data_IF_384934018998
#
_entry.id   IF_384934018998
#
_cell.length_a   1.000
_cell.length_b   1.000
_cell.length_c   1.000
_cell.angle_alpha   90.00
_cell.angle_beta   90.00
_cell.angle_gamma   90.00
#
_symmetry.space_group_name_H-M   'P 1'
#
loop_
_entity.id
_entity.type
_entity.pdbx_description
1 polymer ?
#
# COMPACT_ATOMS: atom_id res chain seq x y z
N UNK A 1 -16.21 20.02 3.55
CA UNK A 1 -15.48 19.09 4.37
C UNK A 1 -14.03 18.06 3.47
N UNK A 2 -13.16 17.36 3.50
CA UNK A 2 -12.67 16.21 2.80
C UNK A 2 -12.97 15.32 2.58
N UNK A 3 -12.70 14.59 1.62
CA UNK A 3 -14.04 13.42 1.16
C UNK A 3 -12.85 12.63 0.27
N UNK A 4 -13.02 11.22 0.19
CA UNK A 4 -12.41 10.46 -0.86
C UNK A 4 -13.83 10.04 -1.66
N UNK A 5 -13.25 10.16 -3.01
CA UNK A 5 -14.35 10.11 -4.34
C UNK A 5 -13.34 9.59 -5.24
N UNK A 6 -14.31 8.48 -6.07
CA UNK A 6 -13.97 7.63 -7.27
C UNK A 6 -12.44 6.93 -7.17
N UNK A 7 -12.55 6.52 -5.90
CA UNK A 7 -11.04 5.34 -5.65
C UNK A 7 -11.09 3.98 -6.53
N UNK A 8 -9.97 4.02 -7.55
CA UNK A 8 -9.96 2.70 -8.78
C UNK A 8 -8.69 1.78 -8.37
N UNK A 9 -8.54 1.20 -8.32
CA UNK A 9 -7.10 0.31 -7.94
C UNK A 9 -6.74 -0.71 -9.71
N UNK A 10 -5.91 -0.61 -9.75
CA UNK A 10 -5.50 -1.11 -11.86
C UNK A 10 -4.37 -2.26 -11.15
N UNK A 11 -4.39 -3.13 -11.50
CA UNK A 11 -3.13 -4.17 -11.49
C UNK A 11 -2.47 -4.88 -12.71
N UNK A 12 -1.38 -5.38 -12.38
CA UNK A 12 -0.57 -5.65 -12.96
C UNK A 12 -1.00 -6.99 -14.53
N UNK A 13 -0.77 -7.31 -15.33
CA UNK A 13 -1.55 -8.62 -16.08
C UNK A 13 -1.12 -9.86 -15.30
N UNK A 14 -0.10 -10.52 -14.51
CA UNK A 14 0.32 -11.51 -14.28
C UNK A 14 -0.34 -12.18 -12.67
N UNK A 15 -1.34 -12.53 -13.06
CA UNK A 15 -2.39 -13.10 -11.63
C UNK A 15 -1.76 -14.74 -10.96
N UNK A 16 -0.76 -14.63 -10.23
CA UNK A 16 -0.18 -16.09 -9.84
C UNK A 16 -0.78 -16.41 -8.38
N UNK A 17 -0.53 -17.49 -8.04
CA UNK A 17 -1.27 -18.63 -7.60
C UNK A 17 0.41 -18.85 -6.02
N UNK A 18 -0.46 -18.36 -5.16
CA UNK A 18 0.69 -19.09 -3.82
C UNK A 18 1.28 -20.24 -4.57
N UNK A 19 0.76 -21.24 -4.47
CA UNK A 19 1.54 -22.72 -4.95
C UNK A 19 2.52 -22.24 -6.15
N UNK A 20 2.55 -21.56 -6.82
CA UNK A 20 3.97 -21.15 -7.98
C UNK A 20 4.51 -20.39 -7.54
N UNK A 21 4.52 -19.48 -6.97
CA UNK A 21 5.46 -18.59 -6.14
C UNK A 21 6.05 -19.80 -5.08
N UNK A 22 5.61 -20.61 -4.05
CA UNK A 22 6.31 -21.51 -3.93
C UNK A 22 7.17 -22.56 -4.64
N UNK A 23 6.83 -22.58 -5.35
CA UNK A 23 7.67 -23.30 -6.39
C UNK A 23 9.13 -22.58 -7.31
N UNK A 24 8.43 -21.39 -7.59
CA UNK A 24 10.22 -20.33 -7.78
C UNK A 24 10.80 -20.57 -6.18
N UNK A 25 9.95 -20.79 -5.06
CA UNK A 25 11.45 -20.40 -3.76
C UNK A 25 11.87 -21.72 -4.09
N UNK A 26 11.30 -22.58 -3.94
CA UNK A 26 11.61 -24.29 -4.31
C UNK A 26 12.98 -24.44 -5.61
N UNK A 27 12.35 -23.80 -6.68
CA UNK A 27 13.44 -24.07 -7.57
C UNK A 27 15.25 -22.97 -7.12
N UNK A 28 14.67 -22.14 -6.73
CA UNK A 28 15.94 -20.96 -5.77
C UNK A 28 16.39 -21.60 -4.68
N UNK A 29 15.70 -22.12 -3.60
CA UNK A 29 16.26 -22.22 -2.26
C UNK A 29 16.25 -23.55 -2.26
N UNK A 30 15.87 -24.73 -3.00
CA UNK A 30 16.02 -25.83 -2.08
C UNK A 30 17.11 -26.27 -1.39
N UNK A 31 18.08 -25.97 -2.37
CA UNK A 31 19.89 -26.55 -1.56
C UNK A 31 20.14 -26.19 -0.36
N UNK A 32 19.53 -24.91 -0.07
CA UNK A 32 19.47 -24.56 1.20
C UNK A 32 19.14 -25.43 2.51
N UNK A 33 19.65 -26.02 3.35
CA UNK A 33 18.65 -26.61 4.36
C UNK A 33 18.09 -25.89 5.42
N UNK A 34 18.03 -24.80 5.44
CA UNK A 34 17.06 -23.53 6.35
C UNK A 34 15.90 -23.60 5.64
N UNK A 35 15.85 -23.64 4.06
CA UNK A 35 15.19 -23.56 3.25
C UNK A 35 13.67 -23.90 3.73
N UNK A 36 13.93 -25.39 4.02
CA UNK A 36 12.86 -26.75 4.88
C UNK A 36 12.15 -26.47 5.44
N UNK A 37 12.71 -25.47 6.47
CA UNK A 37 12.23 -24.59 7.69
C UNK A 37 11.15 -23.84 7.38
N UNK A 38 11.92 -22.85 6.78
CA UNK A 38 11.14 -21.52 6.13
C UNK A 38 10.01 -21.93 5.56
N UNK A 39 9.84 -22.92 4.28
CA UNK A 39 8.55 -23.04 3.63
C UNK A 39 7.27 -23.07 3.52
N UNK A 40 7.12 -22.99 5.21
CA UNK A 40 6.11 -23.35 5.37
C UNK A 40 5.39 -21.72 5.95
N UNK A 41 6.40 -20.75 5.15
CA UNK A 41 5.82 -19.50 5.06
C UNK A 41 4.74 -18.96 3.94
N UNK A 42 5.11 -19.64 3.32
CA UNK A 42 4.20 -19.57 1.91
C UNK A 42 2.31 -20.15 2.37
N UNK A 43 2.49 -21.19 3.24
CA UNK A 43 1.42 -21.98 3.38
C UNK A 43 0.32 -21.33 4.15
N UNK A 44 1.93 -20.15 5.28
CA UNK A 44 0.98 -20.02 6.66
C UNK A 44 0.70 -17.94 6.30
N UNK A 45 1.33 -17.75 5.27
CA UNK A 45 0.94 -16.12 4.75
C UNK A 45 -0.09 -15.87 4.56
N UNK A 46 -1.25 -16.69 4.25
CA UNK A 46 -2.95 -15.95 4.53
C UNK A 46 -3.25 -15.79 2.52
N UNK A 47 -1.69 -15.53 2.11
CA UNK A 47 -2.13 -15.36 0.61
C UNK A 47 -2.40 -16.06 -0.25
N UNK A 48 -3.52 -16.28 -1.22
CA UNK A 48 -3.91 -16.93 -2.25
C UNK A 48 -3.60 -16.81 -3.56
N UNK A 49 -3.93 -16.06 -3.77
CA UNK A 49 -3.29 -15.03 -5.40
C UNK A 49 -2.36 -13.62 -5.34
N UNK A 50 -2.14 -12.99 -6.17
CA UNK A 50 -1.75 -12.05 -5.71
C UNK A 50 -1.45 -11.93 -7.72
N UNK A 51 -0.85 -10.22 -7.74
CA UNK A 51 -0.11 -9.89 -9.22
C UNK A 51 0.79 -9.38 -8.87
N UNK A 52 1.55 -9.75 -10.32
CA UNK A 52 3.00 -9.28 -10.31
C UNK A 52 3.26 -8.74 -11.43
N UNK A 53 4.48 -7.72 -11.88
CA UNK A 53 4.78 -6.93 -13.18
C UNK A 53 5.50 -7.83 -14.08
N UNK A 54 6.03 -8.80 -13.86
CA UNK A 54 7.11 -9.75 -14.70
C UNK A 54 6.24 -11.06 -14.61
N UNK A 55 6.66 -11.86 -15.64
CA UNK A 55 6.35 -13.53 -15.26
C UNK A 55 7.08 -13.84 -14.64
N UNK A 56 6.70 -15.35 -14.06
CA UNK A 56 7.23 -16.37 -13.08
C UNK A 56 8.94 -16.62 -13.75
N UNK A 57 8.98 -16.56 -14.77
CA UNK A 57 10.39 -17.32 -15.36
C UNK A 57 11.11 -15.92 -15.28
N UNK A 58 10.75 -14.93 -14.99
CA UNK A 58 11.40 -13.66 -15.09
C UNK A 58 12.48 -13.27 -13.44
N UNK A 59 12.10 -14.00 -12.84
CA UNK A 59 11.69 -13.65 -11.24
C UNK A 59 12.83 -15.19 -10.80
N UNK A 60 13.47 -15.80 -11.65
CA UNK A 60 14.34 -16.92 -11.91
C UNK A 60 16.05 -16.50 -12.73
N UNK A 61 15.76 -15.46 -13.00
CA UNK A 61 16.87 -14.81 -12.95
C UNK A 61 17.43 -13.66 -12.35
N UNK A 62 18.87 -12.99 -12.63
CA UNK A 62 19.44 -12.29 -12.04
C UNK A 62 19.27 -10.66 -12.36
N UNK A 63 19.16 -9.67 -11.91
CA UNK A 63 18.69 -8.24 -12.73
C UNK A 63 19.37 -7.25 -11.54
N UNK A 64 19.84 -6.30 -12.62
CA UNK A 64 20.83 -5.01 -11.89
C UNK A 64 19.24 -4.29 -11.47
N UNK A 65 20.14 -3.39 -10.90
CA UNK A 65 19.21 -1.99 -10.12
C UNK A 65 18.30 -1.25 -11.08
N UNK A 66 19.22 -1.06 -12.42
CA UNK A 66 18.68 -0.30 -13.59
C UNK A 66 17.35 -1.35 -14.61
N UNK A 67 17.54 -2.11 -14.57
CA UNK A 67 16.40 -3.06 -15.05
C UNK A 67 15.43 -3.16 -14.52
N UNK A 68 15.50 -3.04 -13.12
CA UNK A 68 14.31 -3.53 -11.99
C UNK A 68 13.46 -2.24 -12.31
N UNK A 69 14.59 -0.89 -11.97
CA UNK A 69 13.53 0.41 -11.74
C UNK A 69 12.97 1.10 -13.53
N UNK A 70 13.58 0.49 -14.51
CA UNK A 70 13.49 0.80 -15.82
C UNK A 70 12.06 0.20 -15.66
N UNK A 71 11.90 -1.18 -15.33
CA UNK A 71 10.40 -1.61 -15.39
C UNK A 71 9.60 -1.73 -14.28
N UNK A 72 9.62 -0.79 -13.21
CA UNK A 72 8.92 0.27 -12.41
C UNK A 72 8.64 1.37 -13.13
N UNK A 73 9.60 2.11 -13.17
CA UNK A 73 9.00 3.34 -14.17
C UNK A 73 8.04 3.09 -15.14
N UNK A 74 8.10 1.64 -16.06
CA UNK A 74 7.18 1.86 -17.02
C UNK A 74 6.01 1.25 -17.07
N UNK A 75 6.15 0.73 -15.51
CA UNK A 75 4.95 -0.63 -15.58
C UNK A 75 4.38 0.93 -14.34
N UNK A 76 4.48 1.23 -13.71
CA UNK A 76 4.06 2.88 -12.96
C UNK A 76 3.23 3.08 -13.14
N UNK A 77 4.08 3.68 -14.57
CA UNK A 77 3.32 4.85 -15.33
C UNK A 77 1.87 4.15 -16.39
N UNK A 78 1.99 3.06 -16.73
CA UNK A 78 0.95 2.61 -17.22
C UNK A 78 0.17 2.37 -16.26
N UNK A 79 -0.24 1.51 -14.95
CA UNK A 79 -1.03 1.45 -13.87
C UNK A 79 -2.14 2.43 -13.95
N UNK A 80 -0.89 3.50 -13.57
CA UNK A 80 -1.60 4.90 -12.77
C UNK A 80 -2.20 5.75 -13.76
N UNK A 81 -1.72 5.63 -15.32
CA UNK A 81 -2.51 6.14 -16.15
C UNK A 81 -3.78 5.61 -16.36
N UNK A 82 -3.98 4.16 -16.32
CA UNK A 82 -5.43 3.88 -16.23
C UNK A 82 -6.20 3.91 -15.03
N UNK A 83 -5.49 3.69 -13.76
CA UNK A 83 -6.31 4.18 -12.56
C UNK A 83 -6.87 5.39 -12.45
N UNK A 84 -5.65 6.43 -12.79
CA UNK A 84 -6.33 7.47 -12.62
C UNK A 84 -7.41 8.16 -14.19
N UNK A 85 -7.32 7.64 -15.04
CA UNK A 85 -8.49 7.85 -16.17
C UNK A 85 -9.85 6.85 -15.64
N UNK A 86 -9.75 5.59 -15.02
CA UNK A 86 -10.87 5.12 -14.34
C UNK A 86 -11.78 6.23 -12.82
N UNK A 87 -10.63 6.44 -12.27
CA UNK A 87 -11.16 7.86 -11.24
C UNK A 87 -11.45 8.97 -11.51
N UNK A 88 -10.76 9.61 -12.86
CA UNK A 88 -11.64 10.92 -13.85
C UNK A 88 -13.32 10.65 -13.92
N UNK A 89 -13.46 9.15 -14.39
CA UNK A 89 -13.81 8.86 -14.97
C UNK A 89 -15.29 8.75 -14.13
N UNK A 90 -15.07 7.85 -12.97
CA UNK A 90 -15.62 7.18 -11.91
C UNK A 90 -16.51 8.74 -11.89
N UNK A 91 -16.22 10.03 -11.76
CA UNK A 91 -16.35 11.07 -10.90
C UNK A 91 -16.66 12.30 -11.59
N UNK A 92 -16.40 12.31 -13.11
CA UNK A 92 -16.99 13.14 -14.22
C UNK A 92 -15.97 14.17 -14.03
N UNK A 93 -14.85 14.18 -12.98
CA UNK A 93 -14.39 15.38 -13.09
C UNK A 93 -13.23 16.05 -14.12
N UNK A 94 -12.82 17.24 -13.90
CA UNK A 94 -11.81 17.29 -15.23
C UNK A 94 -10.36 17.69 -14.91
N UNK A 95 -9.58 17.10 -15.55
CA UNK A 95 -8.10 17.68 -14.99
C UNK A 95 -7.51 18.38 -15.03
N UNK A 96 -8.63 19.61 -15.40
CA UNK A 96 -7.80 21.45 -15.19
C UNK A 96 -8.57 21.90 -14.32
N UNK A 97 -9.37 21.12 -13.19
CA UNK A 97 -9.54 21.48 -12.02
C UNK A 97 -9.08 20.71 -10.81
N UNK A 98 -8.24 19.68 -10.66
CA UNK A 98 -7.07 19.32 -10.41
C UNK A 98 -5.96 21.00 -10.06
N UNK A 99 -6.26 21.06 -8.46
CA UNK A 99 -5.33 21.62 -8.08
C UNK A 99 -3.96 20.78 -7.37
N UNK A 100 -3.47 19.84 -7.02
CA UNK A 100 -2.03 18.34 -6.60
C UNK A 100 -2.37 17.62 -7.59
N UNK A 101 -1.10 17.02 -7.50
CA UNK A 101 -1.35 15.18 -7.04
C UNK A 101 -0.61 15.33 -6.08
N UNK A 102 -0.69 14.13 -5.15
CA UNK A 102 0.09 13.56 -4.65
C UNK A 102 0.42 11.86 -5.11
N UNK A 103 1.58 11.63 -5.12
CA UNK A 103 2.09 10.53 -5.57
C UNK A 103 2.66 10.16 -4.33
N UNK A 104 2.69 8.62 -4.17
CA UNK A 104 3.02 7.68 -3.05
C UNK A 104 3.86 6.50 -3.43
N UNK A 105 4.75 6.28 -3.38
CA UNK A 105 5.65 5.35 -3.80
C UNK A 105 7.00 4.92 -3.04
N UNK A 106 7.18 3.48 -2.96
CA UNK A 106 8.33 2.78 -2.38
C UNK A 106 9.53 1.90 -2.85
N UNK A 107 8.45 1.53 -4.20
CA UNK A 107 9.44 0.66 -4.56
C UNK A 107 9.90 0.75 -5.74
N UNK A 108 10.27 2.17 -6.71
CA UNK A 108 11.17 2.40 -7.43
C UNK A 108 11.42 3.94 -6.99
N UNK A 109 12.21 4.77 -7.93
CA UNK A 109 13.14 5.98 -8.26
C UNK A 109 13.11 6.77 -9.39
N UNK A 110 12.95 7.82 -9.63
CA UNK A 110 13.54 8.18 -10.68
C UNK A 110 13.06 9.96 -10.37
N UNK A 111 13.81 10.21 -11.33
CA UNK A 111 13.86 12.19 -11.39
C UNK A 111 13.93 12.49 -12.80
N UNK A 112 12.78 13.05 -13.60
CA UNK A 112 12.05 13.57 -12.88
C UNK A 112 10.55 12.63 -12.50
N UNK A 113 9.88 12.56 -11.47
CA UNK A 113 9.52 11.49 -10.58
C UNK A 113 8.20 11.21 -11.10
N UNK A 114 7.55 10.54 -11.40
CA UNK A 114 6.44 9.93 -11.98
C UNK A 114 5.08 10.93 -12.09
N UNK A 115 4.79 11.64 -11.00
CA UNK A 115 4.13 12.44 -11.29
C UNK A 115 3.86 13.52 -12.53
N UNK A 116 5.48 13.48 -12.81
CA UNK A 116 5.91 14.53 -13.82
C UNK A 116 5.46 14.10 -15.09
N UNK A 117 5.53 13.07 -15.42
CA UNK A 117 5.16 12.34 -16.23
C UNK A 117 3.76 12.11 -16.59
N UNK A 118 2.50 11.48 -15.51
CA UNK A 118 1.24 11.99 -15.26
C UNK A 118 0.97 13.26 -15.72
N UNK A 119 1.35 14.20 -15.47
CA UNK A 119 1.05 16.03 -15.91
C UNK A 119 0.82 15.94 -17.16
N UNK A 120 2.32 15.53 -17.92
CA UNK A 120 2.29 15.28 -19.51
C UNK A 120 1.59 14.21 -20.00
N UNK A 121 0.47 13.52 -19.57
CA UNK A 121 -0.49 12.66 -19.69
C UNK A 121 -1.94 13.31 -19.50
N UNK A 122 -2.40 14.07 -18.96
CA UNK A 122 -3.56 14.48 -18.97
C UNK A 122 -3.86 16.20 -18.87
N UNK A 123 -4.47 16.67 -19.17
CA UNK A 123 -5.01 17.99 -19.39
C UNK A 123 -5.27 18.97 -17.99
N UNK A 124 -4.06 18.68 -17.31
CA UNK A 124 -3.85 19.34 -15.99
C UNK A 124 -3.71 20.94 -16.10
N UNK A 125 -3.69 22.16 -15.25
CA UNK A 125 -3.14 23.39 -15.23
C UNK A 125 -1.82 23.28 -14.93
N UNK A 126 -1.37 23.97 -15.42
CA UNK A 126 0.40 24.19 -15.45
C UNK A 126 1.06 24.44 -14.05
N UNK A 127 -0.06 25.52 -13.26
CA UNK A 127 0.18 25.76 -11.87
C UNK A 127 -0.41 24.65 -10.84
N UNK A 128 -0.47 23.17 -11.22
CA UNK A 128 -0.70 22.08 -10.34
C UNK A 128 0.74 22.23 -9.26
N UNK A 129 0.17 21.63 -7.88
CA UNK A 129 1.03 21.50 -7.15
C UNK A 129 1.39 20.16 -7.12
N UNK A 130 2.80 19.54 -7.38
CA UNK A 130 3.38 17.99 -7.43
C UNK A 130 3.65 17.78 -6.08
N UNK A 131 3.54 16.75 -5.18
CA UNK A 131 4.09 16.10 -4.12
C UNK A 131 4.12 14.89 -3.78
N UNK A 132 5.73 14.13 -4.53
CA UNK A 132 6.09 13.27 -4.79
C UNK A 132 6.35 12.74 -3.21
N UNK A 133 5.64 11.82 -2.94
CA UNK A 133 6.06 10.72 -1.38
C UNK A 133 7.30 9.55 -1.74
N UNK A 134 8.06 9.78 -1.36
CA UNK A 134 9.11 8.28 -1.18
C UNK A 134 9.11 7.91 0.08
N UNK A 135 9.52 6.72 0.06
CA UNK A 135 9.85 6.15 1.67
C UNK A 135 9.09 5.83 2.72
N UNK A 136 7.67 6.20 2.91
CA UNK A 136 6.69 5.62 3.92
C UNK A 136 5.97 4.43 4.01
N UNK A 137 6.72 3.44 2.73
CA UNK A 137 6.22 2.17 2.31
C UNK A 137 4.77 2.05 2.71
N UNK A 138 4.18 0.75 3.84
CA UNK A 138 3.48 0.43 4.32
C UNK A 138 1.70 1.52 4.58
N UNK A 139 2.85 2.38 5.31
CA UNK A 139 2.21 3.36 6.25
C UNK A 139 1.22 4.41 5.43
N UNK A 140 1.88 4.45 3.53
CA UNK A 140 2.07 5.50 2.54
C UNK A 140 0.75 5.71 2.13
N UNK A 141 -0.25 4.79 1.75
CA UNK A 141 -1.50 4.83 2.15
C UNK A 141 -2.56 5.94 2.76
N UNK A 142 -2.25 6.03 4.16
CA UNK A 142 -2.75 6.54 5.00
C UNK A 142 -2.35 7.99 5.01
N UNK A 143 -0.63 7.58 5.55
CA UNK A 143 -0.01 9.28 5.18
C UNK A 143 -0.45 10.08 3.95
N UNK A 144 -0.35 9.74 2.89
CA UNK A 144 -0.44 9.84 2.06
C UNK A 144 -1.71 10.92 1.71
N UNK A 145 -2.93 10.43 2.51
CA UNK A 145 -4.15 10.87 2.73
C UNK A 145 -4.04 11.65 3.25
N UNK A 146 -3.57 11.84 4.38
CA UNK A 146 -3.51 12.39 5.23
C UNK A 146 -2.64 14.14 4.94
N UNK A 147 -1.49 13.62 3.82
CA UNK A 147 -1.15 14.67 3.15
C UNK A 147 -2.01 15.78 2.16
N UNK A 148 -3.07 14.60 1.43
CA UNK A 148 -3.83 15.14 0.49
C UNK A 148 -4.40 16.03 1.21
N UNK A 149 -5.19 15.80 2.30
CA UNK A 149 -6.08 16.61 3.15
C UNK A 149 -5.95 17.82 3.52
N UNK A 150 -4.49 18.21 3.99
CA UNK A 150 -3.90 18.88 4.48
C UNK A 150 -3.68 19.96 3.02
N UNK A 151 -3.05 19.25 1.78
CA UNK A 151 -3.22 20.58 0.69
C UNK A 151 -4.64 20.94 0.42
N UNK A 152 -5.49 20.09 0.32
CA UNK A 152 -7.11 20.19 0.20
C UNK A 152 -7.41 21.55 1.15
N UNK A 153 -7.24 21.06 2.28
CA UNK A 153 -7.67 22.76 3.11
C UNK A 153 -6.77 23.47 2.74
N UNK A 154 -5.67 23.37 2.25
CA UNK A 154 -4.76 24.83 2.29
C UNK A 154 -5.09 25.16 0.60
N UNK A 155 -5.50 24.45 -0.03
CA UNK A 155 -5.30 25.26 -1.83
C UNK A 155 -7.06 25.61 -2.01
N UNK A 156 -7.98 24.17 -1.64
CA UNK A 156 -9.27 24.86 -1.48
C UNK A 156 -9.68 24.55 -2.88
N UNK A 157 -8.87 23.29 -3.61
CA UNK A 157 -9.27 22.87 -5.01
C UNK A 157 -9.04 20.74 -4.85
N UNK A 158 -9.72 20.48 -5.67
CA UNK A 158 -9.49 18.90 -6.02
C UNK A 158 -8.13 18.32 -5.95
N UNK A 159 -7.84 17.53 -5.15
CA UNK A 159 -6.24 16.64 -4.96
C UNK A 159 -6.48 15.58 -5.57
N UNK A 160 -5.76 14.94 -6.78
CA UNK A 160 -5.26 13.68 -6.74
C UNK A 160 -4.25 12.79 -6.52
N UNK A 161 -4.60 11.42 -5.82
CA UNK A 161 -3.82 11.00 -4.38
C UNK A 161 -3.65 9.62 -6.01
N UNK A 162 -2.50 9.26 -5.95
CA UNK A 162 -1.77 8.35 -6.43
C UNK A 162 -1.04 7.46 -5.65
N UNK A 163 -1.33 6.08 -5.29
CA UNK A 163 -0.30 5.41 -4.79
C UNK A 163 -0.07 4.14 -5.57
N UNK A 164 1.49 3.81 -5.76
CA UNK A 164 1.51 2.76 -6.81
C UNK A 164 3.08 1.76 -5.89
N UNK A 165 3.24 0.56 -5.67
CA UNK A 165 4.10 -0.42 -5.64
C UNK A 165 4.00 -1.60 -6.26
N UNK A 166 5.17 -2.00 -6.94
CA UNK A 166 5.49 -3.04 -7.75
C UNK A 166 6.66 -3.77 -7.23
N UNK A 167 5.92 -4.46 -5.56
CA UNK A 167 6.87 -4.57 -4.76
C UNK A 167 7.70 -6.52 -4.99
N UNK A 168 7.31 -6.87 -5.91
CA UNK A 168 8.09 -7.56 -6.89
C UNK A 168 9.05 -7.45 -7.50
N UNK A 169 9.25 -5.99 -7.95
CA UNK A 169 10.32 -5.88 -8.28
C UNK A 169 11.52 -5.74 -8.02
N UNK A 170 11.55 -5.86 -6.38
CA UNK A 170 12.65 -5.74 -5.49
C UNK A 170 13.19 -6.91 -4.59
N UNK A 171 12.55 -8.16 -5.14
CA UNK A 171 12.73 -9.93 -4.98
C UNK A 171 14.08 -9.48 -5.58
N UNK A 172 15.06 -10.50 -5.19
CA UNK A 172 16.59 -10.54 -5.26
C UNK A 172 16.70 -12.48 -5.37
N UNK A 173 16.99 -12.85 -6.26
CA UNK A 173 16.79 -14.25 -6.95
C UNK A 173 17.93 -15.35 -6.17
N UNK A 174 19.34 -14.47 -5.99
CA UNK A 174 20.77 -14.56 -5.36
C UNK A 174 20.70 -14.74 -3.86
N UNK A 175 19.78 -13.94 -3.52
CA UNK A 175 19.63 -13.72 -1.85
C UNK A 175 18.80 -14.86 -0.87
N UNK A 176 19.78 -15.66 -0.49
CA UNK A 176 18.91 -16.26 0.37
C UNK A 176 18.95 -15.90 1.92
N UNK A 177 18.16 -14.98 2.08
CA UNK A 177 17.68 -14.28 3.61
C UNK A 177 16.59 -14.56 4.03
N UNK A 178 16.14 -14.98 5.38
CA UNK A 178 14.85 -14.74 6.19
C UNK A 178 13.68 -14.12 5.56
N UNK A 179 14.28 -12.70 5.40
CA UNK A 179 13.66 -11.27 4.89
C UNK A 179 13.00 -11.39 3.60
N UNK A 180 14.33 -12.22 2.68
CA UNK A 180 13.41 -12.34 0.77
C UNK A 180 12.82 -13.29 1.08
N UNK A 181 13.02 -14.36 1.78
CA UNK A 181 11.74 -15.57 1.42
C UNK A 181 10.60 -15.14 2.10
N UNK A 182 10.65 -14.28 2.89
CA UNK A 182 9.05 -13.62 3.55
C UNK A 182 8.75 -12.81 2.76
N UNK A 183 9.05 -11.80 1.89
CA UNK A 183 8.45 -11.25 0.81
C UNK A 183 8.09 -11.62 -0.16
N UNK A 184 8.95 -12.91 -0.87
CA UNK A 184 8.48 -13.37 -1.90
C UNK A 184 7.17 -14.27 -1.30
N UNK A 185 6.77 -14.68 -0.22
CA UNK A 185 5.39 -15.27 0.41
C UNK A 185 4.25 -14.31 0.73
N UNK A 186 4.76 -13.05 0.88
CA UNK A 186 4.07 -11.90 1.32
C UNK A 186 3.40 -10.97 -0.09
N UNK A 187 4.52 -10.47 -0.69
CA UNK A 187 4.67 -8.91 -1.43
C UNK A 187 3.41 -9.47 -2.88
N UNK A 188 2.38 -8.46 -3.22
CA UNK A 188 2.45 -8.31 -4.78
C UNK A 188 2.35 -6.83 -4.95
N UNK A 189 1.48 -6.57 -6.47
CA UNK A 189 2.14 -5.46 -7.27
C UNK A 189 0.72 -4.38 -7.37
N UNK A 190 0.50 -3.15 -7.72
CA UNK A 190 -0.82 -2.44 -7.88
C UNK A 190 -0.52 -1.17 -7.43
N UNK A 191 -1.66 -0.63 -8.26
CA UNK A 191 -1.72 1.04 -8.13
C UNK A 191 -2.99 1.33 -7.50
N UNK A 192 -3.20 2.63 -7.17
CA UNK A 192 -5.02 3.01 -6.56
C UNK A 192 -4.74 4.50 -6.80
N UNK A 193 -6.11 4.67 -7.49
CA UNK A 193 -5.66 6.49 -7.48
C UNK A 193 -7.47 6.83 -7.23
N UNK A 194 -7.48 8.09 -6.56
CA UNK A 194 -8.47 8.92 -5.86
C UNK A 194 -8.50 10.41 -5.65
N UNK A 195 -9.65 10.73 -5.49
CA UNK A 195 -9.94 12.46 -5.33
C UNK A 195 -10.22 12.75 -4.10
N UNK A 196 -9.41 13.64 -4.01
CA UNK A 196 -10.22 14.56 -2.45
C UNK A 196 -10.75 15.75 -2.83
N UNK A 197 -12.39 15.56 -2.40
CA UNK A 197 -12.96 16.86 -2.68
C UNK A 197 -13.83 17.16 -1.10
N UNK A 198 -14.48 18.10 -1.32
CA UNK A 198 -15.44 18.27 -0.74
C UNK A 198 -16.43 17.21 -0.28
N UNK A 199 -17.02 16.59 -1.30
CA UNK A 199 -18.18 15.61 -1.17
C UNK A 199 -17.72 14.39 -1.70
N UNK A 200 -18.03 13.20 -1.53
CA UNK A 200 -17.55 12.13 -1.48
C UNK A 200 -18.15 10.91 -0.64
N UNK A 201 -17.51 9.56 -0.76
CA UNK A 201 -18.39 8.18 -0.23
C UNK A 201 -17.63 8.37 1.24
N UNK A 202 -16.05 8.79 1.33
CA UNK A 202 -16.08 8.53 3.07
C UNK A 202 -14.76 9.87 2.77
N UNK A 203 -16.10 10.08 3.86
CA UNK A 203 -15.55 11.42 4.70
C UNK A 203 -14.39 11.40 5.77
N UNK A 204 -13.50 12.64 5.51
CA UNK A 204 -12.42 12.12 6.29
C UNK A 204 -12.49 13.02 8.08
N UNK A 205 -12.92 12.62 8.51
CA UNK A 205 -13.12 13.11 10.11
C UNK A 205 -12.16 13.85 11.29
N UNK A 206 -11.06 12.43 11.17
CA UNK A 206 -9.85 13.41 12.15
C UNK A 206 -8.73 12.31 11.75
N UNK A 207 -7.45 12.95 11.50
CA UNK A 207 -5.89 11.97 10.48
C UNK A 207 -4.97 12.41 12.07
N UNK A 208 -4.57 11.22 11.77
CA UNK A 208 -2.58 11.76 12.69
C UNK A 208 -1.84 10.40 12.32
N UNK A 209 -0.13 11.25 12.80
CA UNK A 209 0.73 10.10 12.45
C UNK A 209 1.27 9.80 13.87
N UNK A 210 2.00 9.00 14.04
CA UNK A 210 3.22 8.51 15.24
C UNK A 210 3.65 7.90 14.44
N UNK A 211 5.25 8.36 15.07
CA UNK A 211 6.52 7.82 14.50
C UNK A 211 7.12 7.62 15.89
N UNK A 212 7.50 6.33 15.90
CA UNK A 212 8.13 5.90 17.69
C UNK A 212 9.87 6.38 17.24
N UNK A 213 10.99 6.97 18.36
CA UNK A 213 11.94 6.89 18.39
C UNK A 213 12.85 5.55 18.66
N UNK A 214 13.88 5.40 18.08
CA UNK A 214 15.10 4.26 18.00
C UNK A 214 14.04 3.01 17.42
N UNK A 215 12.87 3.24 16.37
CA UNK A 215 12.65 2.58 15.88
C UNK A 215 13.12 1.67 14.28
N UNK A 216 14.13 2.61 13.69
CA UNK A 216 14.24 2.78 12.18
C UNK A 216 14.83 1.27 11.92
N UNK A 217 15.18 0.33 12.83
CA UNK A 217 15.55 -0.77 12.11
C UNK A 217 14.87 -2.18 12.00
N UNK A 218 13.05 -1.90 12.61
CA UNK A 218 12.09 -2.57 12.22
C UNK A 218 11.94 -3.09 10.65
N UNK A 219 11.57 -1.78 10.15
CA UNK A 219 10.88 -2.15 8.70
C UNK A 219 11.02 -1.34 7.97
N UNK A 220 11.51 -1.57 6.94
CA UNK A 220 12.41 -0.11 5.50
C UNK A 220 13.17 -0.80 4.14
N UNK A 221 13.73 -0.40 3.48
CA UNK A 221 14.82 -0.70 3.04
C UNK A 221 16.26 -0.79 2.87
N UNK A 222 17.24 -1.36 2.36
CA UNK A 222 18.39 -1.06 2.57
C UNK A 222 18.21 -0.85 0.64
N UNK A 223 19.67 -0.32 0.55
CA UNK A 223 19.69 0.28 -0.65
C UNK A 223 21.11 -0.27 -0.80
N UNK A 224 21.17 -1.64 -1.83
CA UNK A 224 22.30 -2.09 -2.25
C UNK A 224 22.53 -1.66 -3.38
N UNK A 225 24.00 -2.70 -4.54
CA UNK A 225 24.28 -2.41 -5.73
C UNK A 225 23.07 -2.97 -6.69
N UNK A 226 22.31 -3.96 -6.25
CA UNK A 226 21.51 -4.75 -6.96
C UNK A 226 19.98 -4.37 -6.94
N UNK A 227 19.59 -3.41 -6.08
CA UNK A 227 18.05 -3.20 -5.74
C UNK A 227 17.52 -2.57 -4.22
N UNK A 228 16.86 -2.78 -4.01
CA UNK A 228 16.26 -2.74 -2.61
C UNK A 228 15.55 -3.82 -1.76
N UNK A 229 16.62 -3.84 -0.40
CA UNK A 229 16.80 -5.15 0.09
C UNK A 229 16.12 -4.76 1.28
N UNK A 230 14.27 -5.96 1.44
CA UNK A 230 13.51 -5.94 2.27
C UNK A 230 14.22 -5.82 3.68
N UNK A 231 14.20 -4.85 4.78
CA UNK A 231 14.22 -4.95 5.97
C UNK A 231 12.94 -5.47 7.23
N UNK A 232 12.54 -6.32 7.49
CA UNK A 232 11.31 -6.43 8.45
C UNK A 232 11.90 -7.49 9.75
N UNK A 233 11.88 -6.84 10.58
CA UNK A 233 11.97 -7.48 12.08
C UNK A 233 11.20 -8.24 12.20
N UNK A 234 11.38 -9.57 13.29
CA UNK A 234 10.14 -10.06 13.51
C UNK A 234 9.21 -9.65 14.79
N UNK A 235 9.93 -9.13 15.52
CA UNK A 235 9.45 -8.12 16.63
C UNK A 235 8.10 -7.25 16.56
N UNK A 236 8.41 -6.74 15.20
CA UNK A 236 7.16 -5.92 14.51
C UNK A 236 5.77 -5.70 14.95
N UNK A 237 5.10 -7.67 15.55
CA UNK A 237 3.96 -8.36 15.79
C UNK A 237 3.84 -7.63 17.29
N UNK A 238 4.65 -8.08 18.09
CA UNK A 238 4.58 -7.81 19.63
C UNK A 238 4.97 -6.16 19.67
N UNK A 239 5.64 -5.70 18.69
CA UNK A 239 5.73 -4.08 18.83
C UNK A 239 4.36 -3.47 18.97
N UNK A 240 3.92 -3.93 17.98
CA UNK A 240 2.41 -3.50 17.82
C UNK A 240 1.47 -3.37 19.29
N UNK A 241 1.38 -4.94 19.28
CA UNK A 241 0.30 -5.01 20.28
C UNK A 241 1.06 -4.05 21.81
N UNK A 242 2.26 -3.91 21.91
CA UNK A 242 2.48 -3.67 23.30
C UNK A 242 2.90 -1.62 23.05
N UNK A 243 2.69 -1.24 21.54
CA UNK A 243 2.98 0.06 21.44
C UNK A 243 1.87 0.84 20.86
N UNK A 244 1.17 0.51 20.02
CA UNK A 244 -0.24 0.65 19.28
C UNK A 244 -1.30 1.19 20.34
N UNK A 245 -1.83 0.69 20.99
CA UNK A 245 -2.82 1.17 21.93
C UNK A 245 -2.63 2.48 22.47
N UNK A 246 -1.42 2.61 23.51
CA UNK A 246 -1.03 4.35 23.64
C UNK A 246 -1.65 5.29 22.61
N UNK A 247 -1.03 4.74 21.29
CA UNK A 247 -1.39 5.97 19.96
C UNK A 247 -3.12 6.13 19.49
N UNK A 248 -3.60 4.78 19.80
CA UNK A 248 -5.34 4.74 19.70
C UNK A 248 -5.96 5.56 20.77
N UNK A 249 -5.82 5.38 21.74
CA UNK A 249 -6.09 5.91 23.61
C UNK A 249 -5.74 7.72 22.84
N UNK A 250 -4.28 7.91 22.50
CA UNK A 250 -4.44 9.29 22.22
C UNK A 250 -5.00 9.62 21.15
N UNK A 251 -4.78 9.07 19.94
CA UNK A 251 -6.07 9.47 18.85
C UNK A 251 -7.58 9.74 19.75
N UNK A 252 -7.73 8.91 20.38
CA UNK A 252 -9.33 9.40 20.97
C UNK A 252 -10.26 9.41 20.12
N UNK A 253 -10.91 8.65 19.44
CA UNK A 253 -12.08 8.37 18.65
C UNK A 253 -12.93 7.54 19.19
N UNK A 254 -13.90 8.09 19.15
CA UNK A 254 -15.27 6.79 19.72
C UNK A 254 -16.24 6.21 18.83
N UNK A 255 -16.58 5.59 19.50
CA UNK A 255 -18.08 5.09 18.64
C UNK A 255 -17.65 4.30 16.83
N UNK A 256 -16.69 3.55 16.57
CA UNK A 256 -16.00 3.27 15.80
C UNK A 256 -17.40 2.10 15.34
N UNK A 257 -17.36 1.70 14.06
CA UNK A 257 -18.31 0.81 13.66
C UNK A 257 -17.86 -0.83 13.33
N UNK A 258 -16.02 0.04 12.77
CA UNK A 258 -15.01 -1.08 12.63
C UNK A 258 -13.80 -0.45 12.11
N UNK A 259 -13.25 -1.27 11.29
CA UNK A 259 -11.57 -0.73 10.88
C UNK A 259 -11.36 -0.99 9.61
N UNK A 260 -10.87 -0.29 9.03
CA UNK A 260 -9.59 -0.70 7.33
C UNK A 260 -8.51 -0.47 7.87
N UNK A 261 -7.77 -1.58 8.06
CA UNK A 261 -6.26 -2.05 8.11
C UNK A 261 -5.86 -2.35 6.98
N UNK A 262 -4.14 -1.76 6.85
CA UNK A 262 -3.37 -2.42 6.45
C UNK A 262 -3.16 -3.85 6.10
N UNK A 263 -3.07 -4.71 4.82
CA UNK A 263 -3.15 -6.01 4.61
C UNK A 263 -1.74 -6.64 4.82
N UNK A 264 -1.14 -6.11 5.94
CA UNK A 264 0.43 -6.27 5.67
C UNK A 264 1.21 -7.52 5.92
N UNK A 265 0.38 -8.32 6.20
CA UNK A 265 0.46 -9.82 6.38
C UNK A 265 -0.62 -10.49 7.51
N UNK A 266 -0.52 -12.48 8.04
CA UNK A 266 -1.15 -13.01 8.70
C UNK A 266 -0.82 -12.20 10.39
N UNK A 267 0.14 -12.11 10.71
CA UNK A 267 0.59 -11.98 11.67
C UNK A 267 0.15 -9.92 12.93
N UNK A 268 0.75 -9.68 11.82
CA UNK A 268 0.63 -7.92 11.44
C UNK A 268 -1.47 -8.04 11.98
N UNK A 269 -1.98 -8.77 10.68
CA UNK A 269 -3.59 -8.64 11.23
C UNK A 269 -4.27 -9.18 12.64
N UNK A 270 -3.29 -10.13 12.77
CA UNK A 270 -3.49 -10.97 14.31
C UNK A 270 -2.89 -10.34 15.42
N UNK A 271 -1.84 -9.28 15.51
CA UNK A 271 -1.61 -8.33 16.15
C UNK A 271 -2.97 -7.38 16.56
N UNK A 272 -3.12 -6.69 15.43
CA UNK A 272 -4.36 -6.05 15.55
C UNK A 272 -5.60 -6.55 16.43
N UNK A 273 -6.31 -7.93 16.07
CA UNK A 273 -7.56 -8.19 16.54
C UNK A 273 -6.88 -8.57 18.22
N UNK A 274 -5.76 -8.54 18.56
CA UNK A 274 -5.72 -8.57 19.73
C UNK A 274 -5.82 -7.45 20.76
N UNK A 275 -5.66 -6.37 20.06
CA UNK A 275 -5.84 -4.87 20.46
C UNK A 275 -6.85 -3.98 20.18
N UNK A 276 -7.78 -4.63 19.43
CA UNK A 276 -8.81 -4.07 18.75
C UNK A 276 -10.25 -4.63 18.77
N UNK A 277 -11.01 -4.07 19.57
CA UNK A 277 -12.38 -5.08 20.97
C UNK A 277 -13.33 -5.33 19.32
N UNK A 278 -13.55 -5.02 18.43
CA UNK A 278 -14.69 -5.56 17.43
C UNK A 278 -13.82 -5.97 15.76
N UNK A 279 -14.47 -6.96 15.60
CA UNK A 279 -13.28 -7.82 14.66
C UNK A 279 -14.14 -7.80 13.28
N UNK A 280 -15.40 -7.01 13.41
CA UNK A 280 -16.08 -7.16 12.30
C UNK A 280 -15.79 -6.83 10.75
N UNK A 281 -14.92 -6.16 11.00
CA UNK A 281 -14.14 -5.58 9.59
C UNK A 281 -12.86 -6.08 9.12
N UNK A 282 -11.99 -6.59 9.93
CA UNK A 282 -10.95 -6.99 10.18
C UNK A 282 -10.93 -7.93 8.76
N UNK A 283 -11.93 -8.92 9.09
CA UNK A 283 -11.97 -10.11 8.10
C UNK A 283 -11.75 -9.53 6.29
N UNK A 284 -12.41 -7.96 6.12
CA UNK A 284 -11.96 -7.32 5.05
C UNK A 284 -10.80 -7.48 4.65
N UNK A 285 -9.38 -6.82 5.25
CA UNK A 285 -8.39 -6.81 5.33
C UNK A 285 -7.35 -8.49 5.23
N UNK A 286 -8.25 -9.21 5.75
CA UNK A 286 -8.09 -11.01 5.55
C UNK A 286 -7.85 -11.13 4.15
N UNK A 287 -9.34 -10.71 3.51
CA UNK A 287 -9.85 -11.15 2.24
C UNK A 287 -9.00 -10.72 1.54
N UNK A 288 -8.70 -9.23 1.37
CA UNK A 288 -7.37 -8.67 0.68
C UNK A 288 -6.19 -9.09 0.61
N UNK A 289 -5.50 -9.43 1.85
CA UNK A 289 -4.34 -10.11 1.92
C UNK A 289 -4.39 -11.27 1.08
N UNK A 290 -5.67 -12.35 1.42
CA UNK A 290 -5.41 -13.46 0.48
C UNK A 290 -5.70 -13.44 -0.74
N UNK A 291 -6.27 -12.55 -1.19
CA UNK A 291 -6.47 -11.79 -3.34
C UNK A 291 -5.29 -11.43 -3.50
N UNK A 292 -4.66 -10.20 -2.81
CA UNK A 292 -3.97 -9.21 -3.38
C UNK A 292 -2.12 -9.78 -3.14
N UNK A 293 -1.95 -9.81 -1.89
CA UNK A 293 -0.58 -10.20 -1.44
C UNK A 293 -0.72 -8.13 -0.16
N UNK A 294 0.45 -8.36 0.28
CA UNK A 294 1.15 -7.16 0.75
C UNK A 294 1.24 -6.39 -0.74
N UNK A 295 0.51 -5.48 -0.96
CA UNK A 295 0.88 -4.30 -2.26
C UNK A 295 1.36 -3.00 -1.64
N UNK A 296 2.03 -3.20 0.14
CA UNK A 296 2.35 -2.19 0.67
C UNK A 296 1.42 -0.60 1.29
N UNK A 297 1.83 0.31 0.07
CA UNK A 297 1.00 1.58 0.30
C UNK A 297 -0.54 1.32 -0.30
N UNK A 298 -0.52 0.88 -1.17
CA UNK A 298 -1.66 0.47 -2.03
C UNK A 298 -3.19 -0.70 -1.02
N UNK A 299 -2.40 -1.73 -0.20
CA UNK A 299 -3.19 -2.10 0.81
C UNK A 299 -4.57 -2.27 1.45
N UNK A 300 -3.92 -0.60 1.86
CA UNK A 300 -5.40 -0.06 2.85
C UNK A 300 -6.40 0.13 2.03
N UNK A 301 -6.03 0.97 0.97
CA UNK A 301 -7.11 1.41 -0.02
C UNK A 301 -8.05 0.20 -1.15
N UNK A 302 -6.71 -0.73 -0.80
CA UNK A 302 -7.87 -1.94 -1.35
C UNK A 302 -9.15 -2.71 -0.16
N UNK A 303 -8.22 -2.54 0.60
CA UNK A 303 -9.34 -2.96 2.11
C UNK A 303 -11.24 -1.82 1.88
N UNK A 304 -10.24 -0.37 1.45
CA UNK A 304 -11.79 0.63 1.45
C UNK A 304 -12.27 0.78 0.22
N UNK A 305 -11.43 0.23 -0.72
CA UNK A 305 -12.49 0.49 -1.79
C UNK A 305 -13.30 -0.86 -1.73
N UNK A 306 -13.07 -1.87 -1.39
CA UNK A 306 -13.67 -3.41 -1.30
C UNK A 306 -15.23 -2.99 -0.43
N UNK A 307 -14.91 -2.55 0.74
CA UNK A 307 -15.77 -1.88 1.67
C UNK A 307 -16.78 -1.12 1.21
N UNK A 308 -16.63 0.04 0.21
CA UNK A 308 -17.07 0.90 -0.14
C UNK A 308 -18.02 0.16 -1.46
N UNK A 309 -17.63 -1.33 -2.32
CA UNK A 309 -18.12 -1.51 -3.11
C UNK A 309 -19.50 -2.54 -2.01
N UNK A 310 -19.34 -2.88 -1.06
CA UNK A 310 -19.67 -3.54 -0.36
C UNK A 310 -20.87 -2.89 0.57
N UNK A 311 -21.18 -1.50 -0.09
CA UNK A 311 -22.03 -0.92 0.64
C UNK A 311 -21.90 -0.43 2.01
N UNK A 312 -20.55 -0.45 2.32
CA UNK A 312 -20.41 -0.10 4.51
C UNK A 312 -21.33 1.23 4.71
N UNK A 313 -21.70 1.36 5.93
CA UNK A 313 -21.75 2.58 6.33
C UNK A 313 -21.63 2.95 8.04
N UNK A 314 -21.50 3.86 7.51
CA UNK A 314 -20.63 4.04 9.60
C UNK A 314 -19.18 5.03 9.54
N UNK A 315 -18.60 4.75 10.54
CA UNK A 315 -17.21 5.67 11.15
C UNK A 315 -16.49 4.06 11.23
N UNK A 316 -15.56 4.55 10.84
CA UNK A 316 -14.06 3.75 10.82
C UNK A 316 -13.12 4.36 10.83
N UNK A 317 -11.97 3.41 11.58
CA UNK A 317 -10.49 3.55 11.88
C UNK A 317 -9.87 2.95 10.89
N UNK A 318 -9.11 3.83 9.98
CA UNK A 318 -8.05 3.83 8.37
C UNK A 318 -6.76 3.42 9.75
N UNK A 319 -6.45 2.64 9.36
CA UNK A 319 -4.91 2.36 9.97
C UNK A 319 -3.62 1.36 9.18
N UNK A 320 -2.70 2.09 8.75
CA UNK A 320 -1.47 1.40 7.88
C UNK A 320 -0.25 1.77 9.27
N UNK A 321 0.84 1.02 9.33
CA UNK A 321 2.31 0.67 9.72
C UNK A 321 3.05 0.68 8.85
N UNK A 322 4.48 1.65 8.58
CA UNK A 322 5.27 1.34 7.82
C UNK A 322 6.72 2.02 8.71
N UNK A 323 7.53 2.08 7.77
CA UNK A 323 9.31 2.66 7.64
C UNK A 323 9.39 3.73 9.10
N UNK A 324 10.28 3.96 9.81
CA UNK A 324 9.89 5.35 10.86
C UNK A 324 10.70 4.92 12.22
N UNK A 325 9.74 3.64 12.96
CA UNK A 325 8.52 3.46 12.70
C UNK A 325 7.24 3.97 12.63
N UNK A 326 6.46 3.78 11.80
CA UNK A 326 5.38 4.54 12.10
C UNK A 326 4.15 4.73 11.93
N UNK A 327 2.89 5.30 12.64
CA UNK A 327 1.46 4.74 12.39
C UNK A 327 0.83 5.83 11.53
N UNK A 328 0.19 5.77 10.29
CA UNK A 328 -0.71 6.22 10.19
C UNK A 328 -2.26 6.14 10.70
N UNK A 329 -3.08 7.24 11.01
CA UNK A 329 -4.85 7.28 11.43
C UNK A 329 -5.44 7.82 10.87
N UNK A 330 -6.35 7.57 10.59
CA UNK A 330 -7.65 8.41 9.87
C UNK A 330 -8.83 7.28 10.27
N UNK A 331 -9.59 8.39 10.71
CA UNK A 331 -10.91 8.42 11.74
C UNK A 331 -11.88 9.00 10.30
N UNK A 332 -12.65 7.89 9.48
CA UNK A 332 -13.42 8.20 8.32
C UNK A 332 -14.89 7.45 8.39
N UNK A 333 -15.97 8.83 7.60
CA UNK A 333 -17.07 7.96 7.54
C UNK A 333 -17.69 7.92 6.41
N UNK A 334 -17.95 6.49 6.45
CA UNK A 334 -18.50 6.12 4.78
C UNK A 334 -19.40 5.66 5.26
N UNK A 335 -20.63 6.84 3.75
CA UNK A 335 -21.71 6.66 3.26
C UNK A 335 -21.96 5.61 2.67
N UNK A 336 -23.13 5.12 2.28
CA UNK A 336 -23.97 4.59 0.97
C UNK A 336 -24.16 5.27 0.09
N UNK A 337 -24.03 4.41 -0.98
CA UNK A 337 -23.78 5.28 -2.46
C UNK A 337 -25.34 5.22 -2.46
N UNK A 338 -25.71 6.82 -2.95
CA UNK A 338 -27.31 7.11 -2.73
C UNK A 338 -27.47 6.55 -4.51
#
# INVERSE_FOLDING_TARGET
MASIKGLSSVFPKHKVFQQEIKEIGRKLFSSKIQFKKMEKVYDNSGVKTRYLTEKLDWYLEEHNWSERNFLFKKNALNLLKESIKETIEKTNTKPEKIGAIVLVNSTGISTPTIDAEIFNLFNFNNEIVRLPIFGYGCAGGVLGLNRAVEIFKSLNKTILVCNVELCSLTFRPQIFSKENVVSTALFGDGCASYLIEEEGHCQILKSTEHTWKNSLSLMGWGVEDDGLSVIFDKVIPDFITKKLPDVLNKFSFNNLDGYVLHSGGMKIIQAYRQILNNDKTISESEAILSKFGNVSSVSVLLTLEEMIKKNYNGVYLMSALGPGFTAGLSAIKMSKNG
#
